data_IF_959206877299
#
_entry.id   IF_959206877299
#
_cell.length_a   1.000
_cell.length_b   1.000
_cell.length_c   1.000
_cell.angle_alpha   90.00
_cell.angle_beta   90.00
_cell.angle_gamma   90.00
#
_symmetry.space_group_name_H-M   'P 1'
#
loop_
_entity.id
_entity.type
_entity.pdbx_description
1 polymer ?
#
# COMPACT_ATOMS: atom_id res chain seq x y z
N UNK A 1 -33.25 -42.57 4.69
CA UNK A 1 -32.82 -42.03 3.56
C UNK A 1 -32.92 -40.61 4.92
N UNK A 2 -31.68 -39.85 5.56
CA UNK A 2 -31.74 -38.81 6.07
C UNK A 2 -30.29 -38.14 5.70
N UNK A 3 -30.49 -37.35 4.93
CA UNK A 3 -29.05 -36.73 4.14
C UNK A 3 -28.03 -36.17 5.02
N UNK A 4 -26.96 -36.32 5.28
CA UNK A 4 -25.89 -35.83 6.32
C UNK A 4 -25.34 -34.38 5.19
N UNK A 5 -26.28 -33.47 5.00
CA UNK A 5 -26.12 -32.28 4.58
C UNK A 5 -24.61 -32.04 5.12
N UNK A 6 -23.12 -32.00 4.44
CA UNK A 6 -22.28 -31.39 4.62
C UNK A 6 -22.29 -29.90 4.64
N UNK A 7 -22.64 -29.83 6.20
CA UNK A 7 -21.45 -27.78 6.41
C UNK A 7 -20.32 -28.29 6.04
N UNK A 8 -19.93 -27.63 4.73
CA UNK A 8 -18.75 -27.09 4.47
C UNK A 8 -18.66 -25.74 5.64
N UNK A 9 -17.80 -25.76 6.42
CA UNK A 9 -17.43 -24.88 7.00
C UNK A 9 -16.50 -24.13 5.98
N UNK A 10 -16.75 -23.73 5.05
CA UNK A 10 -15.82 -22.53 4.50
C UNK A 10 -15.11 -21.86 5.41
N UNK A 11 -14.17 -22.48 5.86
CA UNK A 11 -12.94 -21.91 6.76
C UNK A 11 -12.19 -20.64 5.89
N UNK A 12 -12.96 -19.52 5.68
CA UNK A 12 -12.23 -18.29 5.27
C UNK A 12 -11.37 -18.23 6.13
N UNK A 13 -10.14 -18.59 5.73
CA UNK A 13 -8.65 -18.37 6.31
C UNK A 13 -8.58 -16.60 6.03
N UNK A 14 -9.29 -15.84 6.66
CA UNK A 14 -9.10 -14.38 6.77
C UNK A 14 -7.59 -14.83 7.65
N UNK A 15 -6.56 -14.29 6.99
CA UNK A 15 -4.97 -13.70 7.18
C UNK A 15 -6.06 -12.59 8.60
N UNK A 16 -5.93 -12.76 9.53
CA UNK A 16 -5.83 -11.41 10.51
C UNK A 16 -4.57 -10.60 9.92
N UNK A 17 -4.50 -9.04 9.22
CA UNK A 17 -3.17 -8.04 9.59
C UNK A 17 -2.86 -8.58 10.46
N UNK A 18 -1.45 -8.58 10.57
CA UNK A 18 -0.19 -8.33 11.09
C UNK A 18 0.47 -7.21 11.31
N UNK A 19 1.14 -6.22 12.39
CA UNK A 19 2.21 -5.55 12.89
C UNK A 19 2.70 -5.69 11.58
N UNK A 20 3.34 -4.01 10.60
CA UNK A 20 4.19 -4.44 9.42
C UNK A 20 3.79 -4.39 8.34
N UNK A 21 4.32 -4.78 7.36
CA UNK A 21 3.66 -4.55 6.09
C UNK A 21 2.61 -6.19 5.45
N UNK A 22 1.52 -6.20 5.17
CA UNK A 22 1.06 -7.26 4.75
C UNK A 22 0.40 -7.22 2.94
N UNK A 23 1.01 -8.60 2.68
CA UNK A 23 0.75 -8.14 0.57
C UNK A 23 -0.50 -8.58 0.29
N UNK A 24 -1.28 -8.02 -0.14
CA UNK A 24 -2.73 -8.67 -0.76
C UNK A 24 -2.72 -8.03 -2.20
N UNK A 25 -2.86 -8.74 -3.15
CA UNK A 25 -3.83 -8.66 -4.32
C UNK A 25 -4.26 -7.41 -4.95
N UNK A 26 -4.36 -6.80 -5.80
CA UNK A 26 -5.33 -6.07 -6.79
C UNK A 26 -6.87 -5.46 -6.17
N UNK A 27 -7.03 -7.19 -6.25
CA UNK A 27 -8.92 -8.00 -6.10
C UNK A 27 -9.26 -7.58 -4.27
N UNK A 28 -8.00 -8.14 -3.58
CA UNK A 28 -8.61 -7.72 -2.14
C UNK A 28 -8.23 -6.40 -1.98
N UNK A 29 -7.39 -5.61 -2.84
CA UNK A 29 -7.46 -3.90 -2.32
C UNK A 29 -8.84 -3.32 -3.07
N UNK A 30 -9.10 -3.78 -3.72
CA UNK A 30 -10.45 -3.45 -4.43
C UNK A 30 -11.56 -3.58 -3.87
N UNK A 31 -11.66 -5.27 -2.95
CA UNK A 31 -12.90 -5.84 -2.20
C UNK A 31 -12.61 -4.74 -0.70
N UNK A 32 -11.84 -4.47 -0.17
CA UNK A 32 -11.32 -4.01 1.11
C UNK A 32 -11.93 -2.20 0.10
N UNK A 33 -11.23 -1.45 -0.46
CA UNK A 33 -11.83 -0.16 -1.08
C UNK A 33 -13.54 0.01 -1.10
N UNK A 34 -13.68 -1.53 -1.75
CA UNK A 34 -15.23 -1.18 -1.69
C UNK A 34 -15.98 -1.57 -0.71
N UNK A 35 -15.70 -2.60 0.28
CA UNK A 35 -15.71 -2.11 1.65
C UNK A 35 -15.71 -0.88 2.83
N UNK A 36 -15.41 0.21 2.25
CA UNK A 36 -15.55 1.36 2.69
C UNK A 36 -13.97 1.24 4.02
N UNK A 37 -13.32 0.63 3.64
CA UNK A 37 -12.70 0.12 5.21
C UNK A 37 -10.77 1.63 5.10
N UNK A 38 -10.79 1.55 6.27
CA UNK A 38 -9.61 2.62 6.38
C UNK A 38 -8.38 2.68 6.54
N UNK A 39 -7.02 2.27 5.86
CA UNK A 39 -5.87 1.84 6.25
C UNK A 39 -4.46 2.24 5.88
N UNK A 40 -3.36 2.11 5.81
CA UNK A 40 -2.49 2.57 4.90
C UNK A 40 -2.18 1.23 4.29
N UNK A 41 -1.91 1.80 2.75
CA UNK A 41 -1.50 1.42 1.46
C UNK A 41 -0.54 1.56 0.55
N UNK A 42 0.43 0.79 0.26
CA UNK A 42 1.77 0.96 -0.36
C UNK A 42 1.43 0.37 -1.70
N UNK A 43 1.82 1.08 -3.08
CA UNK A 43 1.46 0.52 -4.39
C UNK A 43 2.68 0.96 -4.98
N UNK A 44 3.13 0.14 -5.87
CA UNK A 44 4.25 0.22 -6.66
C UNK A 44 4.34 -0.75 -8.20
N UNK A 45 5.26 -0.22 -8.56
CA UNK A 45 5.05 -1.24 -10.00
C UNK A 45 6.70 -1.44 -10.45
N UNK A 46 7.05 -2.98 -9.91
CA UNK A 46 8.30 -2.76 -10.21
C UNK A 46 8.13 -4.76 -10.58
N UNK A 47 9.50 -5.01 -10.81
CA UNK A 47 9.98 -6.49 -11.03
C UNK A 47 10.25 -7.13 -9.84
N UNK A 48 9.60 -8.84 -9.26
CA UNK A 48 9.80 -8.96 -7.91
C UNK A 48 10.98 -9.45 -7.68
N UNK A 49 11.99 -9.48 -8.27
CA UNK A 49 13.65 -9.45 -8.29
C UNK A 49 14.22 -8.32 -7.91
N UNK A 50 13.12 -7.07 -8.61
CA UNK A 50 14.08 -5.37 -7.77
C UNK A 50 14.00 -4.61 -6.63
N UNK A 51 12.18 -5.21 -6.17
CA UNK A 51 11.59 -5.20 -4.87
C UNK A 51 12.38 -5.98 -3.97
N UNK A 52 12.97 -7.23 -4.35
CA UNK A 52 13.61 -8.02 -3.04
C UNK A 52 14.84 -7.29 -2.80
N UNK A 53 15.58 -6.74 -4.12
CA UNK A 53 16.97 -6.32 -4.46
C UNK A 53 17.09 -4.92 -3.57
N UNK A 54 16.16 -4.23 -4.00
CA UNK A 54 15.99 -2.78 -3.39
C UNK A 54 15.57 -2.86 -1.97
N UNK A 55 15.16 -3.85 -1.30
CA UNK A 55 14.68 -4.52 0.33
C UNK A 55 13.86 -3.30 0.61
N UNK A 56 12.44 -2.78 -0.28
CA UNK A 56 11.59 -1.72 -0.30
C UNK A 56 10.72 -2.22 1.06
N UNK A 57 10.19 -3.71 1.01
CA UNK A 57 8.91 -4.09 1.90
C UNK A 57 9.64 -4.03 3.01
N UNK A 58 10.91 -4.65 3.28
CA UNK A 58 11.89 -4.69 4.51
C UNK A 58 11.97 -3.15 5.19
N UNK A 59 12.05 -2.18 4.42
CA UNK A 59 12.09 -1.23 5.02
C UNK A 59 10.87 -0.28 5.50
N UNK A 60 10.19 -0.53 4.61
CA UNK A 60 8.44 -0.10 5.56
C UNK A 60 8.31 -1.00 6.45
N UNK A 61 7.87 -2.34 6.30
CA UNK A 61 8.52 -3.05 7.65
C UNK A 61 8.70 -2.90 9.01
N UNK A 62 10.04 -2.39 8.65
CA UNK A 62 11.19 -2.34 9.80
C UNK A 62 10.33 -0.97 10.13
N UNK A 63 10.38 0.34 9.78
CA UNK A 63 9.42 1.87 10.10
C UNK A 63 8.20 1.37 10.73
N UNK A 64 7.08 0.59 10.54
CA UNK A 64 6.16 0.07 10.73
C UNK A 64 6.44 -0.54 12.56
N UNK A 65 6.88 -1.54 12.07
CA UNK A 65 6.69 -2.32 13.55
C UNK A 65 7.14 -1.57 14.77
N UNK A 66 8.41 -0.40 14.47
CA UNK A 66 8.47 0.49 15.52
C UNK A 66 7.15 0.80 16.08
N UNK A 67 6.55 1.18 15.33
CA UNK A 67 4.88 2.13 16.13
C UNK A 67 3.79 1.27 16.48
N UNK A 68 4.36 0.00 16.66
CA UNK A 68 3.32 -1.11 16.14
C UNK A 68 2.19 -1.02 14.99
N UNK A 69 2.48 -0.38 13.47
CA UNK A 69 1.18 -0.29 12.80
C UNK A 69 1.58 -0.81 11.42
N UNK A 70 -0.05 -1.10 11.32
CA UNK A 70 0.21 -1.98 9.89
C UNK A 70 -0.27 -1.28 9.24
N UNK A 71 0.10 -1.49 7.81
CA UNK A 71 -0.05 -1.29 6.10
C UNK A 71 -0.08 -2.97 5.31
N UNK A 72 -0.77 -2.08 4.47
CA UNK A 72 -0.40 -3.13 3.06
C UNK A 72 0.23 -3.05 1.86
N UNK A 73 0.93 -3.86 0.95
CA UNK A 73 1.02 -3.36 0.23
C UNK A 73 0.98 -4.01 -1.47
N UNK A 74 0.89 -3.42 -2.68
CA UNK A 74 0.11 -4.35 -3.62
C UNK A 74 1.31 -3.84 -4.97
N UNK A 75 2.22 -4.56 -5.48
CA UNK A 75 2.58 -4.66 -6.58
C UNK A 75 1.46 -5.06 -7.67
N UNK A 76 2.10 -3.69 -8.47
CA UNK A 76 1.20 -3.69 -9.53
C UNK A 76 2.11 -4.09 -11.18
N UNK A 77 3.10 -4.59 -11.20
CA UNK A 77 3.79 -4.78 -12.73
C UNK A 77 3.08 -5.14 -13.41
N UNK A 78 2.35 -6.24 -13.27
CA UNK A 78 1.83 -6.83 -14.09
C UNK A 78 0.16 -6.09 -14.91
N UNK A 79 -0.05 -4.64 -14.17
CA UNK A 79 -1.29 -4.17 -14.48
C UNK A 79 -0.93 -3.31 -15.58
N UNK A 80 -2.23 -3.59 -16.58
CA UNK A 80 -2.24 -1.97 -17.69
C UNK A 80 -2.48 -0.78 -17.00
N UNK A 81 -2.36 0.27 -17.72
CA UNK A 81 -2.18 1.52 -17.21
C UNK A 81 -3.55 1.75 -17.73
N UNK A 82 -4.46 1.82 -18.61
CA UNK A 82 -5.78 2.12 -18.16
C UNK A 82 -6.35 1.64 -16.93
N UNK A 83 -5.95 -0.37 -16.43
CA UNK A 83 -6.82 -0.42 -15.41
C UNK A 83 -6.53 0.16 -14.00
N UNK A 84 -5.32 1.17 -14.35
CA UNK A 84 -4.49 2.22 -13.19
C UNK A 84 -5.07 3.06 -12.78
N UNK A 85 -5.35 3.60 -14.27
CA UNK A 85 -5.82 4.82 -14.33
C UNK A 85 -7.10 5.04 -13.80
N UNK A 86 -8.21 3.95 -14.33
CA UNK A 86 -9.42 3.42 -13.76
C UNK A 86 -9.62 3.16 -12.05
N UNK A 87 -8.48 2.80 -11.40
CA UNK A 87 -8.47 2.69 -9.88
C UNK A 87 -8.15 4.09 -9.38
N UNK A 88 -7.02 4.82 -10.09
CA UNK A 88 -6.56 6.18 -9.65
C UNK A 88 -8.10 6.65 -9.51
N UNK A 89 -8.80 7.29 -10.74
CA UNK A 89 -10.08 8.20 -10.84
C UNK A 89 -10.95 7.67 -9.92
N UNK A 90 -11.46 6.00 -9.89
CA UNK A 90 -12.20 5.62 -8.87
C UNK A 90 -12.62 5.54 -7.62
N UNK A 91 -11.18 5.67 -7.30
CA UNK A 91 -11.10 6.15 -5.49
C UNK A 91 -10.24 7.02 -4.94
N UNK A 92 -10.23 7.86 -6.36
CA UNK A 92 -9.53 9.40 -5.89
C UNK A 92 -11.16 9.98 -5.60
N UNK A 93 -11.50 10.94 -4.27
CA UNK A 93 -12.42 11.28 -4.63
C UNK A 93 -12.85 12.53 -4.72
N UNK A 94 -14.14 12.83 -5.36
CA UNK A 94 -13.97 14.56 -6.82
C UNK A 94 -13.49 15.93 -5.91
N UNK A 95 -13.60 15.98 -5.04
CA UNK A 95 -13.10 16.98 -3.77
C UNK A 95 -12.29 16.92 -3.03
N UNK A 96 -11.15 15.59 -3.46
CA UNK A 96 -10.19 16.06 -3.04
C UNK A 96 -9.13 17.22 -3.73
N UNK A 97 -8.53 17.58 -2.86
CA UNK A 97 -7.74 19.14 -3.11
C UNK A 97 -6.30 18.49 -3.66
N UNK A 98 -5.64 17.55 -4.04
CA UNK A 98 -5.13 16.36 -4.38
C UNK A 98 -4.81 16.19 -5.37
N UNK A 99 -3.49 15.26 -6.36
CA UNK A 99 -3.85 14.86 -7.90
C UNK A 99 -4.49 13.85 -7.44
N UNK A 100 -5.04 12.93 -8.65
CA UNK A 100 -5.22 12.44 -8.48
C UNK A 100 -4.58 10.79 -8.74
N UNK A 101 -4.98 9.67 -7.47
CA UNK A 101 -4.20 8.84 -6.92
C UNK A 101 -3.69 8.23 -8.54
N UNK A 102 -2.70 8.08 -8.91
CA UNK A 102 -1.24 7.26 -9.48
C UNK A 102 -0.84 6.19 -8.61
N UNK A 103 -1.39 5.24 -9.10
CA UNK A 103 -0.88 3.60 -8.06
C UNK A 103 0.29 3.31 -8.24
N UNK A 104 0.89 3.66 -9.48
CA UNK A 104 2.43 3.47 -9.73
C UNK A 104 3.44 3.59 -9.42
N UNK A 105 3.32 4.95 -8.93
CA UNK A 105 4.14 6.14 -8.82
C UNK A 105 3.72 7.38 -7.15
N UNK A 106 2.76 6.93 -6.43
CA UNK A 106 2.42 7.80 -5.45
C UNK A 106 2.81 7.09 -4.00
N UNK A 107 3.23 5.94 -4.52
CA UNK A 107 3.57 4.65 -2.84
C UNK A 107 2.91 5.00 -1.72
N UNK A 108 3.01 5.40 -0.70
CA UNK A 108 2.31 5.42 0.66
C UNK A 108 0.80 6.19 0.03
N UNK A 109 0.17 5.42 0.82
CA UNK A 109 -1.45 6.82 0.56
C UNK A 109 -2.13 5.67 2.11
N UNK A 110 -2.71 7.36 2.34
CA UNK A 110 -3.95 6.74 3.53
C UNK A 110 -5.21 6.33 2.69
N UNK A 111 -5.93 5.18 2.82
CA UNK A 111 -7.02 4.76 2.54
C UNK A 111 -8.20 5.69 3.64
N UNK A 112 -9.30 6.34 3.52
CA UNK A 112 -10.32 6.73 4.70
C UNK A 112 -11.89 6.17 4.13
N UNK A 113 -13.04 5.21 4.15
CA UNK A 113 -14.02 5.13 4.22
C UNK A 113 -13.96 4.55 2.77
N UNK A 114 -12.71 3.92 2.17
CA UNK A 114 -12.42 3.25 0.90
C UNK A 114 -11.97 4.51 -0.11
N UNK A 115 -11.65 5.30 0.02
CA UNK A 115 -11.23 6.59 -0.45
C UNK A 115 -9.53 7.07 -0.19
N UNK A 116 -8.73 7.27 -1.38
CA UNK A 116 -7.46 7.93 -1.18
C UNK A 116 -7.35 9.51 -0.51
N UNK A 117 -7.29 9.34 0.51
CA UNK A 117 -7.71 10.98 1.38
C UNK A 117 -6.03 11.67 1.89
N UNK A 118 -4.92 11.14 1.19
CA UNK A 118 -3.44 11.75 1.46
C UNK A 118 -2.43 10.20 0.59
N UNK A 119 -1.76 11.62 -0.02
CA UNK A 119 -0.76 11.01 -0.46
C UNK A 119 0.69 11.68 -0.32
N UNK A 120 1.41 11.43 1.08
CA UNK A 120 2.71 12.20 1.51
C UNK A 120 3.97 11.95 0.17
N UNK A 121 4.31 12.98 -0.16
CA UNK A 121 4.73 13.05 -1.15
C UNK A 121 6.63 12.66 -1.18
N UNK A 122 6.95 12.43 0.71
CA UNK A 122 8.14 11.79 0.89
C UNK A 122 8.48 10.36 0.65
N UNK A 123 7.17 9.66 0.06
CA UNK A 123 6.97 8.10 -0.03
C UNK A 123 6.98 8.05 -1.66
N UNK A 124 7.13 8.94 -2.58
CA UNK A 124 6.90 8.33 -3.88
C UNK A 124 7.68 7.45 -4.49
N UNK A 125 7.14 6.22 -4.70
CA UNK A 125 7.55 5.21 -5.66
C UNK A 125 7.71 4.98 -7.04
N UNK A 126 8.27 5.70 -7.97
CA UNK A 126 8.44 5.63 -9.20
C UNK A 126 9.09 4.20 -9.68
N UNK A 127 8.90 3.35 -11.05
CA UNK A 127 9.40 2.56 -10.79
C UNK A 127 11.02 2.59 -11.24
N UNK A 128 11.56 3.68 -11.63
CA UNK A 128 12.70 4.12 -11.68
C UNK A 128 13.11 4.36 -10.43
N UNK A 129 12.67 4.83 -9.41
CA UNK A 129 13.62 4.60 -8.34
C UNK A 129 13.53 3.43 -7.94
N UNK A 130 12.73 2.31 -7.66
CA UNK A 130 12.79 1.12 -7.03
C UNK A 130 14.12 0.17 -7.97
N UNK A 131 13.71 0.21 -9.35
CA UNK A 131 15.32 -0.43 -10.14
C UNK A 131 16.26 0.27 -10.24
N UNK A 132 16.27 1.84 -10.13
CA UNK A 132 17.99 2.90 -9.65
C UNK A 132 18.04 2.09 -8.67
N UNK A 133 17.45 1.38 -7.51
CA UNK A 133 17.75 1.39 -6.06
C UNK A 133 18.53 0.06 -5.93
N UNK A 134 17.70 -0.66 -6.72
CA UNK A 134 17.64 -2.53 -7.07
C UNK A 134 18.92 -2.96 -7.61
N UNK A 135 19.66 -2.23 -8.52
CA UNK A 135 21.05 -2.21 -9.30
C UNK A 135 22.14 -1.26 -8.86
N UNK A 136 21.50 -0.47 -7.86
CA UNK A 136 22.30 0.58 -7.10
C UNK A 136 23.41 1.25 -8.38
N UNK A 137 22.15 1.75 -9.27
CA UNK A 137 23.01 3.09 -10.02
C UNK A 137 22.97 4.40 -9.44
N UNK A 138 23.86 4.99 -10.61
CA UNK A 138 24.48 6.36 -10.11
C UNK A 138 23.47 6.95 -10.20
N UNK A 139 23.29 7.35 -8.54
CA UNK A 139 22.28 8.51 -8.35
C UNK A 139 20.93 8.43 -7.91
N UNK A 140 21.45 6.86 -7.27
CA UNK A 140 20.36 6.26 -6.72
C UNK A 140 20.84 5.64 -5.28
N UNK A 141 19.98 5.35 -4.00
CA UNK A 141 20.70 4.63 -2.80
C UNK A 141 20.98 3.26 -3.32
N UNK A 142 22.13 2.33 -3.00
CA UNK A 142 21.97 1.07 -2.65
C UNK A 142 20.49 0.50 -1.98
N UNK A 143 20.03 0.82 -1.38
CA UNK A 143 18.67 0.32 -0.26
C UNK A 143 17.89 1.08 0.04
N UNK A 144 16.28 1.20 0.27
CA UNK A 144 15.52 1.79 0.43
C UNK A 144 15.55 1.58 2.59
N UNK A 145 16.82 1.33 3.13
CA UNK A 145 16.67 1.17 4.43
C UNK A 145 17.90 2.67 4.09
N UNK A 146 18.17 3.17 3.26
CA UNK A 146 18.93 4.39 2.95
C UNK A 146 18.00 5.98 2.84
N UNK A 147 17.01 5.50 2.53
CA UNK A 147 15.56 6.37 2.14
C UNK A 147 14.61 5.86 3.95
N UNK A 148 15.12 5.74 4.84
CA UNK A 148 14.10 5.54 6.19
C UNK A 148 14.03 6.72 6.68
N UNK A 149 14.68 8.25 6.40
CA UNK A 149 13.72 9.08 6.94
C UNK A 149 12.77 9.77 6.11
N UNK A 150 13.04 9.30 4.63
CA UNK A 150 11.19 10.01 4.17
C UNK A 150 10.16 8.75 4.21
N UNK A 151 11.11 7.77 4.69
CA UNK A 151 9.79 6.10 4.85
C UNK A 151 9.27 6.76 6.30
N UNK A 152 9.92 7.26 6.99
CA UNK A 152 9.35 7.58 8.59
C UNK A 152 8.61 8.64 8.48
N UNK A 153 9.09 9.66 7.73
CA UNK A 153 8.55 11.41 7.34
C UNK A 153 7.08 10.81 6.83
N UNK A 154 6.48 9.71 5.80
CA UNK A 154 5.56 9.50 5.00
C UNK A 154 4.52 8.83 5.88
N UNK A 155 5.08 8.20 6.35
CA UNK A 155 3.79 7.22 7.84
C UNK A 155 3.64 8.28 8.59
N UNK A 156 4.21 9.07 9.05
CA UNK A 156 4.15 9.98 10.35
C UNK A 156 3.44 11.16 9.67
N UNK A 157 3.57 11.27 8.60
CA UNK A 157 2.84 12.72 7.80
C UNK A 157 0.87 12.03 7.89
N UNK A 158 1.05 10.62 6.83
CA UNK A 158 -0.55 10.01 6.82
C UNK A 158 -0.90 9.72 8.45
N UNK A 159 -0.90 9.26 9.47
CA UNK A 159 -0.96 8.73 10.86
C UNK A 159 -1.29 10.15 11.35
N UNK A 160 -0.58 11.34 11.29
CA UNK A 160 -0.94 12.48 12.09
C UNK A 160 -2.18 12.82 10.97
N UNK A 161 -2.54 12.97 9.55
CA UNK A 161 -3.58 13.42 8.83
C UNK A 161 -4.44 12.88 9.79
N UNK A 162 -4.37 10.99 9.72
CA UNK A 162 -6.04 10.51 10.01
C UNK A 162 -5.94 10.97 11.78
N UNK A 163 -5.33 11.38 12.58
CA UNK A 163 -5.59 11.64 13.94
C UNK A 163 -6.38 12.87 13.83
N UNK A 164 -5.90 13.89 13.33
CA UNK A 164 -6.31 15.41 12.67
C UNK A 164 -7.61 15.57 12.17
N UNK A 165 -8.35 14.26 11.51
CA UNK A 165 -9.29 14.14 10.89
C UNK A 165 -10.39 12.99 11.72
N UNK A 166 -9.93 12.89 12.74
CA UNK A 166 -10.58 11.29 13.32
C UNK A 166 -10.74 10.64 12.72
N UNK A 167 -10.04 9.97 11.44
CA UNK A 167 -10.10 8.74 10.89
C UNK A 167 -9.59 7.19 11.62
N UNK A 168 -10.26 6.73 12.20
CA UNK A 168 -10.02 5.40 12.89
C UNK A 168 -9.68 4.23 11.58
N UNK A 169 -8.55 4.11 11.70
CA UNK A 169 -7.98 2.80 10.63
C UNK A 169 -8.09 1.27 11.23
N UNK A 170 -8.97 0.48 9.98
CA UNK A 170 -9.24 -0.78 9.88
C UNK A 170 -8.64 -1.75 9.28
N UNK A 171 -7.73 -2.40 9.85
CA UNK A 171 -6.96 -3.71 8.90
C UNK A 171 -7.58 -5.03 9.20
#
# INVERSE_FOLDING_TARGET
MILLSFLLVLSACGNKAEVGMNEMTLKELKEKLDNEESFLLVTFSASKEDVEKSELVEAFDKSLNKDEQTAFYVNLDEESQDTLDQLGEKYTPSDYKGDVWEPKDDGLVLIADGAVMKNPRETLLSQSLIEGTANGEEGYEGSFFEYMDDINAGIGSALDFAEQNDIELSY
#
